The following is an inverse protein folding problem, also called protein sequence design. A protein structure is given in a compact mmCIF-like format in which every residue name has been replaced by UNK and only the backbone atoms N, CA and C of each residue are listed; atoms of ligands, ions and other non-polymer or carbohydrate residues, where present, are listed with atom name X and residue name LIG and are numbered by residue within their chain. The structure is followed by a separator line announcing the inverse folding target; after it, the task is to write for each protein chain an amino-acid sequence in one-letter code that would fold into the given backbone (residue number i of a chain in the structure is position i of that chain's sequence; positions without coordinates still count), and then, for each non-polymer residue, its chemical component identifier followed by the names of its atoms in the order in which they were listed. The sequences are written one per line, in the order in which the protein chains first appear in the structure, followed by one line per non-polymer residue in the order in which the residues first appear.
data_IF_551095666869
#
_entry.id   IF_551095666869
#
_cell.length_a   1.000
_cell.length_b   1.000
_cell.length_c   1.000
_cell.angle_alpha   90.00
_cell.angle_beta   90.00
_cell.angle_gamma   90.00
#
_symmetry.space_group_name_H-M   'P 1'
#
loop_
_entity.id
_entity.type
_entity.pdbx_description
1 polymer ?
#
# COMPACT_ATOMS: atom_id res chain seq x y z
N UNK A 1 11.31 -23.87 5.19
CA UNK A 1 11.19 -22.39 4.90
C UNK A 1 10.15 -21.27 4.16
N UNK A 2 9.15 -20.23 5.02
CA UNK A 2 8.28 -19.42 4.16
C UNK A 2 9.41 -18.63 2.57
N UNK A 3 8.68 -19.33 1.80
CA UNK A 3 9.30 -18.27 0.37
C UNK A 3 8.32 -16.61 0.54
N UNK A 4 9.65 -15.99 0.88
CA UNK A 4 8.78 -14.78 1.15
C UNK A 4 8.45 -13.97 -0.45
N UNK A 5 7.31 -13.40 -0.47
CA UNK A 5 6.77 -13.03 -1.75
C UNK A 5 8.01 -12.23 -2.30
N UNK A 6 7.84 -12.09 -3.64
CA UNK A 6 9.08 -11.25 -4.09
C UNK A 6 8.03 -10.08 -4.33
N UNK A 7 8.56 -8.82 -4.40
CA UNK A 7 8.02 -7.79 -5.02
C UNK A 7 7.48 -7.82 -6.35
N UNK A 8 8.46 -8.39 -7.00
CA UNK A 8 8.13 -8.31 -8.77
C UNK A 8 7.08 -9.13 -9.02
N UNK A 9 6.36 -10.28 -8.26
CA UNK A 9 4.64 -11.15 -8.14
C UNK A 9 3.48 -10.30 -7.98
N UNK A 10 4.28 -9.39 -6.97
CA UNK A 10 2.85 -7.81 -7.22
C UNK A 10 2.62 -7.34 -8.18
N UNK A 11 4.24 -7.04 -8.48
CA UNK A 11 3.86 -5.92 -9.93
C UNK A 11 3.80 -6.33 -11.13
N UNK A 12 3.89 -7.93 -11.32
CA UNK A 12 3.29 -8.78 -12.64
C UNK A 12 1.99 -8.55 -12.51
N UNK A 13 1.20 -8.92 -10.91
CA UNK A 13 0.24 -9.10 -10.60
C UNK A 13 -0.53 -7.69 -11.22
N UNK A 14 -0.13 -6.59 -10.50
CA UNK A 14 -0.55 -5.07 -10.94
C UNK A 14 -0.52 -4.90 -12.73
N UNK A 15 0.54 -5.16 -13.47
CA UNK A 15 0.97 -4.96 -14.79
C UNK A 15 -0.45 -5.33 -15.55
N UNK A 16 -0.65 -7.05 -15.04
CA UNK A 16 -1.50 -7.63 -15.36
C UNK A 16 -3.19 -7.11 -15.30
N UNK A 17 -3.35 -6.78 -14.40
CA UNK A 17 -4.41 -5.65 -14.06
C UNK A 17 -4.93 -4.70 -14.65
N UNK A 18 -3.91 -3.79 -14.66
CA UNK A 18 -3.94 -2.31 -14.97
C UNK A 18 -2.45 -2.04 -16.05
N UNK A 19 -3.17 -2.58 -17.14
CA UNK A 19 -1.37 -2.51 -18.73
C UNK A 19 -1.42 -1.10 -18.99
N UNK A 20 -2.03 -0.33 -18.39
CA UNK A 20 -2.09 0.98 -19.42
C UNK A 20 -1.05 1.58 -17.84
N UNK A 21 -0.46 1.09 -16.95
CA UNK A 21 -0.10 1.67 -15.96
C UNK A 21 1.30 1.06 -15.32
N UNK A 22 2.40 2.14 -15.66
CA UNK A 22 3.88 1.32 -15.40
C UNK A 22 4.08 1.52 -14.03
N UNK A 23 4.39 0.15 -13.29
CA UNK A 23 4.62 0.06 -12.45
C UNK A 23 6.43 -0.75 -12.11
N UNK A 24 7.11 0.14 -10.91
CA UNK A 24 8.34 -0.30 -10.84
C UNK A 24 8.67 -0.92 -9.04
N UNK A 25 10.10 -1.38 -9.40
CA UNK A 25 10.56 -1.73 -8.00
C UNK A 25 10.76 -0.57 -7.15
N UNK A 26 10.80 -1.05 -5.47
CA UNK A 26 10.93 0.52 -4.95
C UNK A 26 9.72 1.22 -3.85
N UNK A 27 8.87 1.23 -4.57
CA UNK A 27 7.57 1.52 -4.18
C UNK A 27 6.12 1.13 -3.46
N UNK A 28 6.59 -0.34 -3.46
CA UNK A 28 5.97 -1.25 -2.88
C UNK A 28 6.48 -1.41 -1.12
N UNK A 29 5.20 -1.86 -0.47
CA UNK A 29 5.00 -2.06 0.80
C UNK A 29 3.75 -2.84 1.12
N UNK A 30 4.42 -3.88 2.36
CA UNK A 30 3.16 -4.82 2.98
C UNK A 30 2.40 -3.99 4.09
N UNK A 31 1.17 -3.91 4.08
CA UNK A 31 0.18 -3.13 4.78
C UNK A 31 -0.52 -4.14 5.46
N UNK A 32 -0.72 -4.30 7.13
CA UNK A 32 -1.71 -5.29 7.57
C UNK A 32 -2.75 -4.55 8.37
N UNK A 33 -4.08 -4.70 8.20
CA UNK A 33 -5.34 -3.91 8.93
C UNK A 33 -6.11 -4.85 9.17
N UNK A 34 -6.64 -4.68 10.51
CA UNK A 34 -7.79 -5.74 11.28
C UNK A 34 -9.26 -4.93 10.63
N UNK A 35 -9.56 -6.37 9.84
CA UNK A 35 -10.96 -5.64 9.62
C UNK A 35 -11.98 -7.15 10.26
N UNK A 36 -12.99 -6.55 11.13
CA UNK A 36 -13.40 -7.68 12.19
C UNK A 36 -12.95 -8.45 12.91
N UNK A 37 -11.91 -7.74 13.63
CA UNK A 37 -10.56 -8.84 14.14
C UNK A 37 -9.92 -9.80 12.96
N UNK A 38 -10.44 -10.17 11.84
CA UNK A 38 -9.13 -10.54 11.03
C UNK A 38 -8.27 -9.83 10.67
N UNK A 39 -7.01 -10.21 10.63
CA UNK A 39 -5.80 -9.83 9.63
C UNK A 39 -6.18 -10.39 9.05
N UNK A 40 -5.78 -8.84 7.78
CA UNK A 40 -5.55 -8.81 6.21
C UNK A 40 -4.77 -8.08 5.81
N UNK A 41 -3.88 -8.97 5.07
CA UNK A 41 -2.63 -8.35 4.78
C UNK A 41 -2.42 -8.26 3.34
N UNK A 42 -2.12 -6.78 2.65
CA UNK A 42 -1.87 -6.31 1.55
C UNK A 42 -1.06 -5.69 0.93
N UNK A 43 -0.84 -5.91 0.01
CA UNK A 43 0.59 -4.78 -0.55
C UNK A 43 -0.08 -3.79 -1.13
N UNK A 44 1.11 -2.48 -1.15
CA UNK A 44 0.35 -1.50 -1.46
C UNK A 44 1.31 -0.74 -2.77
N UNK A 45 1.26 -0.28 -3.75
CA UNK A 45 2.64 0.16 -4.64
C UNK A 45 2.23 2.05 -4.19
N UNK A 46 3.20 2.99 -3.82
CA UNK A 46 3.12 3.94 -3.83
C UNK A 46 3.74 5.18 -4.82
N UNK A 47 3.69 5.26 -6.00
CA UNK A 47 3.79 6.00 -7.16
C UNK A 47 3.43 7.36 -7.29
N UNK A 48 4.19 8.00 -8.18
CA UNK A 48 4.08 9.20 -8.54
C UNK A 48 3.15 9.58 -9.19
N UNK A 49 2.56 8.66 -9.77
CA UNK A 49 1.37 8.97 -10.50
C UNK A 49 0.11 7.65 -9.88
N UNK A 50 0.06 6.84 -9.33
CA UNK A 50 -0.97 6.69 -8.52
C UNK A 50 -0.42 5.60 -7.36
N UNK A 51 -1.27 5.41 -6.78
CA UNK A 51 -1.44 4.41 -5.50
C UNK A 51 -2.15 3.12 -5.83
N UNK A 52 -1.44 2.43 -6.18
CA UNK A 52 -2.61 1.05 -6.12
C UNK A 52 -2.48 -0.19 -5.06
N UNK A 53 -3.23 -1.04 -4.60
CA UNK A 53 -3.13 -2.08 -3.49
C UNK A 53 -3.89 -3.48 -4.13
N UNK A 54 -3.42 -4.39 -2.99
CA UNK A 54 -3.95 -5.75 -3.66
C UNK A 54 -4.14 -6.65 -2.03
N UNK A 55 -5.34 -7.39 -1.89
CA UNK A 55 -5.39 -8.46 -0.86
C UNK A 55 -3.96 -9.19 -1.36
N UNK A 56 -3.15 -9.75 -0.20
CA UNK A 56 -2.50 -11.34 -0.43
C UNK A 56 -3.14 -12.13 0.16
N UNK A 57 -3.63 -12.90 -0.06
CA UNK A 57 -3.66 -14.72 0.14
C UNK A 57 -2.57 -15.30 0.53
N UNK A 58 -1.88 -15.07 1.67
CA UNK A 58 -1.07 -16.00 2.37
C UNK A 58 -0.72 -17.65 1.97
N UNK A 59 -1.73 -18.26 2.54
CA UNK A 59 -2.09 -19.56 1.99
C UNK A 59 -2.73 -19.97 0.95
N UNK A 60 -3.00 -19.59 -0.22
CA UNK A 60 -3.33 -19.17 -1.75
C UNK A 60 -2.32 -19.00 -2.57
N UNK A 61 -1.33 -18.05 -2.10
CA UNK A 61 -0.09 -17.61 -3.00
C UNK A 61 -0.71 -16.53 -4.36
N UNK A 62 -1.70 -15.78 -3.68
CA UNK A 62 -1.97 -15.10 -4.77
C UNK A 62 -2.93 -13.67 -4.47
N UNK A 63 -3.11 -13.01 -5.49
CA UNK A 63 -3.76 -11.12 -4.95
C UNK A 63 -5.00 -11.28 -5.35
N UNK A 64 -5.88 -10.73 -4.75
CA UNK A 64 -7.36 -10.38 -4.57
C UNK A 64 -7.76 -8.99 -4.72
N UNK A 65 -8.78 -8.39 -4.65
CA UNK A 65 -9.47 -7.09 -4.61
C UNK A 65 -8.70 -6.19 -4.62
N UNK A 66 -8.20 -5.81 -6.47
CA UNK A 66 -7.37 -4.90 -6.56
C UNK A 66 -8.30 -3.46 -6.33
N UNK A 67 -6.79 -2.62 -6.13
CA UNK A 67 -7.82 -1.14 -5.77
C UNK A 67 -6.38 -0.27 -7.07
N UNK A 68 -6.92 0.73 -7.44
CA UNK A 68 -5.63 1.42 -8.38
C UNK A 68 -6.91 3.29 -7.83
N UNK A 69 -5.78 4.07 -7.36
CA UNK A 69 -5.87 5.35 -7.64
C UNK A 69 -5.11 6.02 -8.17
N UNK A 70 -5.51 6.98 -9.07
CA UNK A 70 -4.60 7.87 -9.81
C UNK A 70 -4.51 9.15 -9.12
N UNK A 71 -3.54 9.65 -9.52
CA UNK A 71 -3.13 10.95 -8.77
C UNK A 71 -3.87 11.82 -8.99
N UNK A 72 -4.11 12.09 -10.07
CA UNK A 72 -5.67 13.29 -10.15
C UNK A 72 -6.28 13.19 -9.03
N UNK A 73 -6.81 12.08 -8.37
CA UNK A 73 -7.52 11.83 -7.60
C UNK A 73 -7.50 12.30 -5.79
N UNK A 74 -6.04 11.69 -5.97
CA UNK A 74 -5.00 12.29 -4.24
C UNK A 74 -4.95 13.69 -4.01
N UNK A 75 -5.74 13.89 -3.49
CA UNK A 75 -5.46 15.29 -2.85
C UNK A 75 -3.93 15.10 -1.53
N UNK A 76 -4.32 14.28 -0.36
CA UNK A 76 -3.29 13.92 0.38
C UNK A 76 -2.37 12.70 0.62
N UNK A 77 -1.37 12.70 0.71
CA UNK A 77 -0.52 11.33 1.15
C UNK A 77 0.41 11.75 2.63
N UNK A 78 0.19 11.39 3.34
CA UNK A 78 0.80 11.55 4.38
C UNK A 78 1.42 9.86 5.47
N UNK A 79 2.55 9.72 5.45
CA UNK A 79 2.91 8.60 6.60
C UNK A 79 3.41 9.72 8.15
N UNK A 80 2.61 8.56 8.69
CA UNK A 80 2.70 9.00 10.66
C UNK A 80 3.09 7.47 11.38
N UNK A 81 4.40 7.88 12.09
CA UNK A 81 4.50 7.04 13.08
C UNK A 81 3.11 6.83 14.07
N UNK A 82 2.79 5.11 14.24
CA UNK A 82 1.64 5.45 15.01
C UNK A 82 2.06 3.86 15.76
N UNK A 83 1.88 4.02 17.17
CA UNK A 83 2.73 2.93 18.11
C UNK A 83 3.95 2.59 17.66
N UNK A 84 3.82 1.01 17.41
CA UNK A 84 5.26 0.28 16.48
C UNK A 84 5.06 0.06 15.49
N UNK A 85 3.95 0.72 14.93
CA UNK A 85 3.61 0.73 13.61
C UNK A 85 3.91 2.30 12.83
N UNK A 86 4.00 1.85 11.14
CA UNK A 86 3.33 3.16 10.34
C UNK A 86 2.32 3.56 9.73
N UNK A 87 1.83 4.28 9.87
CA UNK A 87 -0.03 4.65 8.54
C UNK A 87 0.40 5.54 7.75
N UNK A 88 0.16 5.13 7.00
CA UNK A 88 -0.22 5.88 5.56
C UNK A 88 -1.80 6.72 5.40
N UNK A 89 -2.15 7.69 5.42
CA UNK A 89 -2.93 7.74 5.04
C UNK A 89 -3.16 8.63 3.84
N UNK A 90 -4.67 8.58 2.95
CA UNK A 90 -4.67 8.75 1.27
C UNK A 90 -5.74 9.49 1.51
N UNK A 91 -5.99 10.37 1.15
CA UNK A 91 -7.18 11.94 1.50
C UNK A 91 -7.40 11.80 -0.41
N UNK A 92 -8.88 11.59 -0.66
CA UNK A 92 -8.90 11.43 -1.98
C UNK A 92 -9.96 12.19 -2.33
N UNK A 93 -10.12 12.98 -3.83
CA UNK A 93 -11.64 13.94 -3.69
C UNK A 93 -12.90 13.20 -4.42
N UNK A 94 -12.49 11.88 -4.15
CA UNK A 94 -13.99 11.19 -4.27
C UNK A 94 -14.53 11.61 -2.87
N UNK A 95 -16.30 11.57 -2.99
CA UNK A 95 -16.98 11.83 -1.08
C UNK A 95 -17.63 10.65 -0.71
N UNK A 96 -17.72 10.30 0.30
CA UNK A 96 -18.49 9.74 1.18
C UNK A 96 -20.29 9.53 0.73
N UNK A 97 -20.88 8.83 0.98
CA UNK A 97 -22.31 9.14 1.02
C UNK A 97 -22.99 10.32 1.97
N UNK A 98 -22.03 10.57 2.91
CA UNK A 98 -22.56 11.89 3.67
C UNK A 98 -21.64 13.29 3.15
N UNK A 99 -20.79 13.40 2.00
CA UNK A 99 -19.71 14.57 1.31
C UNK A 99 -18.61 14.68 1.99
N UNK A 100 -18.41 13.84 2.80
CA UNK A 100 -17.01 13.53 3.41
C UNK A 100 -15.98 13.39 2.30
N UNK A 101 -14.50 13.62 2.13
CA UNK A 101 -13.19 12.84 1.29
C UNK A 101 -13.19 12.02 1.95
N UNK A 102 -13.20 10.84 1.09
CA UNK A 102 -13.03 9.59 0.85
C UNK A 102 -11.24 9.12 1.73
N UNK A 103 -10.70 9.07 2.75
CA UNK A 103 -9.67 8.53 3.38
C UNK A 103 -9.22 7.60 3.55
N UNK A 104 -8.37 6.52 2.59
CA UNK A 104 -8.04 5.63 2.77
C UNK A 104 -6.55 5.50 4.05
N UNK A 105 -6.88 4.69 5.23
CA UNK A 105 -5.91 4.13 6.06
C UNK A 105 -5.03 3.23 5.97
N UNK A 106 -3.62 2.91 6.02
CA UNK A 106 -3.43 1.77 5.48
C UNK A 106 -2.12 1.31 6.82
N UNK A 107 -2.27 0.42 7.51
CA UNK A 107 -1.51 0.44 8.47
C UNK A 107 0.06 -0.30 8.04
N UNK A 108 1.15 0.28 7.65
CA UNK A 108 2.52 -0.55 7.17
C UNK A 108 2.87 -0.75 8.34
N UNK A 109 3.16 -2.51 8.15
CA UNK A 109 4.04 -3.00 8.82
C UNK A 109 5.54 -2.64 9.29
N UNK A 110 5.94 -2.22 10.36
CA UNK A 110 7.09 -1.30 10.67
C UNK A 110 8.59 -2.75 10.49
N UNK A 111 8.00 -3.81 11.23
CA UNK A 111 8.69 -4.78 11.62
C UNK A 111 8.43 -6.56 10.09
N UNK A 112 9.59 -6.43 9.75
CA UNK A 112 9.73 -7.39 8.46
C UNK A 112 10.89 -7.64 8.39
N UNK A 113 10.71 -9.22 8.04
CA UNK A 113 12.07 -10.04 7.38
C UNK A 113 12.31 -9.85 5.70
N UNK A 114 11.33 -9.15 5.29
CA UNK A 114 11.56 -8.80 3.97
C UNK A 114 12.55 -7.72 3.83
N UNK A 115 13.76 -7.86 3.26
CA UNK A 115 14.57 -7.02 2.60
C UNK A 115 14.00 -5.71 1.64
N UNK A 116 13.23 -6.27 0.41
CA UNK A 116 12.40 -5.18 -0.18
C UNK A 116 11.29 -4.51 0.44
N UNK A 117 10.68 -4.84 1.43
CA UNK A 117 10.08 -3.96 2.45
C UNK A 117 10.52 -3.12 3.20
N UNK A 118 11.22 -3.26 3.69
CA UNK A 118 12.46 -2.25 4.55
C UNK A 118 13.46 -0.65 3.98
N UNK A 119 13.38 -1.39 2.64
CA UNK A 119 14.10 -0.97 1.78
C UNK A 119 13.26 0.64 0.84
N UNK A 120 12.26 -0.13 0.75
CA UNK A 120 11.02 0.90 0.25
C UNK A 120 10.09 1.86 1.41
N UNK A 121 10.30 0.81 2.58
CA UNK A 121 9.25 1.86 3.26
C UNK A 121 10.26 2.66 3.99
N UNK A 122 11.66 3.11 4.09
CA UNK A 122 12.58 3.84 4.03
C UNK A 122 12.41 5.24 3.38
N UNK A 123 12.52 4.61 2.47
CA UNK A 123 12.60 5.40 1.14
C UNK A 123 10.91 6.23 1.33
N UNK A 124 9.83 5.75 1.31
CA UNK A 124 8.81 6.31 1.64
C UNK A 124 8.75 7.15 2.53
N UNK A 125 8.88 6.60 3.59
CA UNK A 125 9.53 7.61 4.77
C UNK A 125 10.02 9.08 4.54
N UNK A 126 10.93 9.06 3.88
CA UNK A 126 11.82 10.27 3.21
C UNK A 126 10.66 10.80 2.45
N UNK A 127 10.31 10.53 1.40
CA UNK A 127 8.96 11.18 0.53
C UNK A 127 7.98 11.99 1.27
N UNK A 128 7.38 11.37 2.18
CA UNK A 128 6.04 11.34 2.53
C UNK A 128 5.65 11.46 4.35
N UNK A 129 6.86 11.26 5.50
CA UNK A 129 6.71 11.73 6.28
C UNK A 129 6.13 13.30 6.96
N UNK A 130 5.43 13.31 7.79
CA UNK A 130 4.79 14.80 7.87
C UNK A 130 6.11 15.39 8.38
N UNK A 131 6.74 16.39 8.63
CA UNK A 131 7.79 17.84 8.61
C UNK A 131 6.93 18.03 10.37
N UNK A 132 7.47 17.74 11.06
CA UNK A 132 6.86 18.59 12.17
C UNK A 132 6.83 19.90 12.17
#
# INVERSE_FOLDING_TARGET
MPIFMKEQTFLDFLTKTYPQNHFEKGYSVFSINLISTTPVMSVVYIGDECVAAARYNQSMGFFSDPLLITSDHIIKLEMARQGTGDRMRIETDEKMADGTPMTLTLNIASISLVAWHQRNLSRLKKCYSVKR
#
